data_IF_215455549315
#
_entry.id   IF_215455549315
#
_cell.length_a   1.000
_cell.length_b   1.000
_cell.length_c   1.000
_cell.angle_alpha   90.00
_cell.angle_beta   90.00
_cell.angle_gamma   90.00
#
_symmetry.space_group_name_H-M   'P 1'
#
loop_
_entity.id
_entity.type
_entity.pdbx_description
1 polymer ?
#
# COMPACT_ATOMS: atom_id res chain seq x y z
N UNK A 1 1.83 -29.19 -26.12
CA UNK A 1 2.28 -28.35 -25.63
C UNK A 1 4.04 -27.74 -25.73
N UNK A 2 4.60 -28.91 -26.74
CA UNK A 2 5.70 -28.94 -26.87
C UNK A 2 6.68 -27.20 -27.12
N UNK A 3 5.97 -27.23 -28.64
CA UNK A 3 6.68 -26.21 -29.55
C UNK A 3 5.65 -24.55 -29.54
N UNK A 4 5.47 -24.02 -28.45
CA UNK A 4 4.79 -22.61 -28.41
C UNK A 4 5.99 -21.78 -27.84
N UNK A 5 5.94 -20.75 -29.22
CA UNK A 5 6.84 -19.43 -29.00
C UNK A 5 6.60 -18.36 -28.61
N UNK A 6 5.11 -18.27 -28.02
CA UNK A 6 4.89 -16.95 -27.16
C UNK A 6 3.69 -17.33 -26.43
N UNK A 7 3.51 -17.21 -25.26
CA UNK A 7 2.22 -17.11 -24.83
C UNK A 7 1.86 -15.59 -23.98
N UNK A 8 0.68 -15.08 -24.76
CA UNK A 8 -0.33 -14.11 -24.34
C UNK A 8 -0.97 -14.40 -22.63
N UNK A 9 -0.89 -14.71 -21.60
CA UNK A 9 -1.07 -14.65 -20.10
C UNK A 9 -2.10 -13.36 -20.23
N UNK A 10 -3.15 -13.76 -19.12
CA UNK A 10 -3.96 -12.72 -18.93
C UNK A 10 -3.27 -12.03 -17.41
N UNK A 11 -2.99 -11.01 -17.07
CA UNK A 11 -2.98 -10.58 -15.50
C UNK A 11 -3.65 -11.06 -14.58
N UNK A 12 -4.77 -10.55 -14.95
CA UNK A 12 -6.13 -10.88 -13.55
C UNK A 12 -6.68 -12.35 -12.93
N UNK A 13 -6.38 -12.79 -12.37
CA UNK A 13 -6.27 -13.77 -11.87
C UNK A 13 -6.11 -15.15 -12.57
N UNK A 14 -5.28 -14.71 -13.36
CA UNK A 14 -4.12 -15.59 -14.02
C UNK A 14 -3.16 -15.51 -13.59
N UNK A 15 -2.35 -14.64 -13.55
CA UNK A 15 -0.83 -14.03 -13.02
C UNK A 15 -1.16 -13.71 -11.61
N UNK A 16 -2.28 -12.85 -10.75
CA UNK A 16 -2.47 -12.70 -9.67
C UNK A 16 -3.54 -13.23 -8.87
N UNK A 17 -3.39 -13.28 -7.69
CA UNK A 17 -4.17 -14.06 -6.68
C UNK A 17 -5.53 -13.76 -6.76
N UNK A 18 -5.84 -12.38 -7.48
CA UNK A 18 -7.17 -11.49 -7.09
C UNK A 18 -7.24 -11.02 -6.02
N UNK A 19 -6.05 -11.22 -4.82
CA UNK A 19 -6.94 -10.87 -3.48
C UNK A 19 -5.77 -9.94 -3.71
N UNK A 20 -5.73 -8.49 -3.13
CA UNK A 20 -5.18 -7.17 -2.96
C UNK A 20 -5.33 -6.48 -1.63
N UNK A 21 -3.80 -6.15 -0.98
CA UNK A 21 -3.86 -5.45 0.20
C UNK A 21 -3.21 -4.67 -0.17
N UNK A 22 -3.38 -3.84 1.35
CA UNK A 22 -2.14 -2.55 1.75
C UNK A 22 -1.00 -2.89 2.17
N UNK A 23 -0.26 -2.74 1.47
CA UNK A 23 1.30 -3.16 1.39
C UNK A 23 2.43 -1.81 2.40
N UNK A 24 1.78 -0.67 1.46
CA UNK A 24 2.49 0.64 1.83
C UNK A 24 1.36 1.32 1.30
N UNK A 25 1.63 3.09 2.05
CA UNK A 25 1.05 4.13 1.55
C UNK A 25 1.48 5.26 2.51
N UNK A 26 0.99 6.57 2.13
CA UNK A 26 1.28 7.86 2.59
C UNK A 26 -0.47 8.67 2.90
N UNK A 27 0.11 9.13 4.11
CA UNK A 27 -1.08 9.90 4.71
C UNK A 27 -0.66 11.29 4.92
N UNK A 28 -1.36 12.03 4.52
CA UNK A 28 -0.33 13.73 3.92
C UNK A 28 0.86 14.04 3.68
N UNK A 29 1.77 14.82 3.60
CA UNK A 29 2.89 15.00 2.79
C UNK A 29 4.27 13.84 3.78
N UNK A 30 4.57 13.63 4.96
CA UNK A 30 5.42 13.36 5.35
C UNK A 30 5.43 11.94 6.02
N UNK A 31 4.01 11.60 6.95
CA UNK A 31 3.75 10.10 6.96
C UNK A 31 3.68 8.92 6.01
N UNK A 32 4.50 8.58 6.22
CA UNK A 32 4.40 6.91 5.12
C UNK A 32 4.33 5.79 6.42
N UNK A 33 3.76 4.86 6.21
CA UNK A 33 3.27 3.85 6.28
C UNK A 33 3.71 2.19 6.01
N UNK A 34 3.77 1.43 6.67
CA UNK A 34 4.60 0.20 5.45
C UNK A 34 3.47 -1.34 6.68
N UNK A 35 3.05 -2.15 6.16
CA UNK A 35 2.42 -3.46 6.68
C UNK A 35 3.76 -4.70 6.92
N UNK A 36 3.97 -4.62 8.55
CA UNK A 36 5.13 -5.04 8.81
C UNK A 36 6.71 -4.35 8.39
N UNK A 37 6.62 -3.36 9.19
CA UNK A 37 8.04 -2.67 8.89
C UNK A 37 9.04 -3.26 8.52
N UNK A 38 9.37 -4.23 9.60
CA UNK A 38 10.52 -5.00 9.73
C UNK A 38 10.89 -5.56 8.16
N UNK A 39 10.24 -6.30 7.99
CA UNK A 39 9.84 -7.04 6.65
C UNK A 39 10.02 -6.33 5.09
N UNK A 40 9.53 -4.98 5.24
CA UNK A 40 9.26 -4.41 4.03
C UNK A 40 10.06 -3.20 4.22
N UNK A 41 10.90 -2.49 5.24
CA UNK A 41 11.64 -1.34 4.92
C UNK A 41 12.12 -1.24 3.53
N UNK A 42 12.66 -1.96 2.45
CA UNK A 42 13.08 -1.48 1.65
C UNK A 42 12.48 -1.19 0.82
N UNK A 43 11.01 -1.15 0.63
CA UNK A 43 9.56 -0.42 -0.08
C UNK A 43 9.66 0.64 0.48
N UNK A 44 10.13 1.73 1.68
CA UNK A 44 9.98 2.77 2.20
C UNK A 44 11.27 3.80 1.54
N UNK A 45 12.66 2.65 1.24
CA UNK A 45 13.52 3.60 1.37
C UNK A 45 13.86 3.34 -0.26
N UNK A 46 12.77 3.15 -0.87
CA UNK A 46 13.86 3.24 -2.46
C UNK A 46 13.67 4.84 -2.64
N UNK A 47 13.05 6.09 -2.29
CA UNK A 47 13.24 7.24 -2.44
C UNK A 47 14.35 8.27 -1.70
N UNK A 48 15.12 7.31 -0.40
CA UNK A 48 16.30 7.74 -0.29
C UNK A 48 17.21 7.35 -1.11
N UNK A 49 17.73 6.68 -2.00
CA UNK A 49 18.68 6.56 -2.66
C UNK A 49 19.11 6.46 -4.50
N UNK A 50 17.87 6.71 -4.61
CA UNK A 50 17.63 7.10 -6.24
C UNK A 50 17.30 7.88 -6.62
N UNK A 51 17.90 9.17 -6.23
CA UNK A 51 17.82 10.75 -7.27
C UNK A 51 19.26 10.86 -7.32
N UNK A 52 20.00 10.68 -8.82
CA UNK A 52 21.03 11.30 -9.21
C UNK A 52 21.10 12.76 -9.64
N UNK A 53 19.29 13.11 -9.65
CA UNK A 53 19.37 14.55 -10.00
C UNK A 53 18.91 15.28 -8.70
N UNK A 54 19.39 15.44 -7.80
CA UNK A 54 19.05 16.92 -6.96
C UNK A 54 19.88 18.03 -7.67
N UNK A 55 19.44 18.87 -7.66
CA UNK A 55 19.44 20.51 -7.99
C UNK A 55 20.03 21.03 -6.80
N UNK A 56 21.07 21.75 -6.71
CA UNK A 56 22.20 21.74 -5.79
C UNK A 56 21.22 23.05 -4.83
N UNK A 57 20.62 22.84 -4.09
CA UNK A 57 19.41 23.85 -3.43
C UNK A 57 18.64 23.05 -2.48
N UNK A 58 17.68 22.43 -2.69
CA UNK A 58 16.94 21.39 -2.59
C UNK A 58 17.18 20.07 -1.04
N UNK A 59 17.92 21.64 0.06
CA UNK A 59 18.38 21.01 1.01
C UNK A 59 17.10 21.18 2.54
N UNK A 60 15.93 21.07 1.74
CA UNK A 60 14.80 20.63 2.39
C UNK A 60 14.96 19.17 3.41
N UNK A 61 15.14 19.06 4.37
CA UNK A 61 15.28 17.75 4.53
C UNK A 61 13.63 17.41 4.63
N UNK A 62 12.97 16.78 3.50
CA UNK A 62 11.77 15.92 3.87
C UNK A 62 11.40 15.48 4.95
N UNK A 63 11.06 15.77 5.86
CA UNK A 63 11.04 15.00 7.28
C UNK A 63 10.03 14.15 6.98
N UNK A 64 10.04 13.04 6.20
CA UNK A 64 9.24 11.73 6.09
C UNK A 64 10.01 11.04 6.94
N UNK A 65 8.89 10.45 7.64
CA UNK A 65 9.07 9.74 8.17
C UNK A 65 7.82 8.25 8.74
N UNK A 66 8.91 7.10 8.92
CA UNK A 66 7.84 5.99 8.48
C UNK A 66 7.65 5.21 9.60
N UNK A 67 6.36 4.67 9.89
CA UNK A 67 5.20 3.76 11.00
C UNK A 67 5.31 2.52 10.61
N UNK A 68 5.19 1.92 11.42
CA UNK A 68 4.24 0.45 11.20
C UNK A 68 2.88 1.17 10.62
N UNK A 69 2.34 0.44 9.69
CA UNK A 69 0.95 0.45 9.65
C UNK A 69 0.33 -0.09 11.03
N UNK A 70 0.66 -0.25 12.40
CA UNK A 70 -0.16 -0.75 13.43
C UNK A 70 -0.28 0.53 14.17
N UNK A 71 0.82 1.55 13.78
CA UNK A 71 0.76 2.33 14.66
C UNK A 71 -0.36 3.86 13.88
N UNK A 72 -1.03 3.44 13.17
CA UNK A 72 -1.78 4.68 12.07
C UNK A 72 -2.80 5.14 13.06
N UNK A 73 -3.72 4.61 14.11
CA UNK A 73 -4.04 4.79 15.03
C UNK A 73 -3.64 6.02 16.36
N UNK A 74 -2.33 5.66 16.05
CA UNK A 74 -1.82 6.44 17.62
C UNK A 74 -1.11 8.13 16.66
N UNK A 75 -0.73 8.03 15.60
CA UNK A 75 -0.35 8.66 14.74
C UNK A 75 -1.23 10.00 14.30
N UNK A 76 -2.08 9.26 13.36
CA UNK A 76 -3.06 10.08 13.20
C UNK A 76 -4.37 11.05 13.56
N UNK A 77 -4.87 12.16 13.49
CA UNK A 77 -5.78 12.71 14.30
C UNK A 77 -6.53 11.96 14.07
N UNK A 78 -7.93 12.25 15.50
CA UNK A 78 -9.08 11.84 15.27
C UNK A 78 -10.00 12.30 14.47
N UNK A 79 -10.22 13.66 13.80
CA UNK A 79 -10.85 13.82 12.57
C UNK A 79 -10.70 12.71 11.32
N UNK A 80 -8.97 12.63 11.06
CA UNK A 80 -8.61 11.76 10.32
C UNK A 80 -8.79 10.50 10.37
N UNK A 81 -8.87 9.33 11.31
CA UNK A 81 -9.65 8.34 11.95
C UNK A 81 -10.65 8.52 11.45
N UNK A 82 -11.91 9.19 11.82
CA UNK A 82 -13.06 9.48 11.69
C UNK A 82 -13.39 9.38 10.19
N UNK A 83 -12.88 10.11 9.21
CA UNK A 83 -12.70 10.28 7.73
C UNK A 83 -12.43 8.79 7.13
N UNK A 84 -11.44 8.28 7.63
CA UNK A 84 -10.81 6.85 7.19
C UNK A 84 -11.54 5.73 7.62
N UNK A 85 -12.28 5.51 8.71
CA UNK A 85 -13.64 4.63 8.60
C UNK A 85 -14.44 4.93 8.01
N UNK A 86 -15.50 6.01 7.57
CA UNK A 86 -16.06 6.44 6.89
C UNK A 86 -15.79 5.88 5.71
N UNK A 87 -15.05 6.27 5.09
CA UNK A 87 -14.24 6.05 3.72
C UNK A 87 -14.24 4.49 3.49
N UNK A 88 -13.55 4.04 4.10
CA UNK A 88 -13.45 2.33 4.39
C UNK A 88 -14.85 1.85 4.25
N UNK A 89 -15.76 2.10 5.15
CA UNK A 89 -16.84 1.51 5.72
C UNK A 89 -17.31 1.62 4.34
N UNK A 90 -17.90 2.86 3.30
CA UNK A 90 -18.27 2.74 2.02
C UNK A 90 -17.75 1.88 1.19
N UNK A 91 -16.39 1.83 1.24
CA UNK A 91 -15.49 0.80 0.15
C UNK A 91 -15.65 -0.19 0.44
N UNK A 92 -15.89 -0.78 1.45
CA UNK A 92 -15.89 -2.40 1.54
C UNK A 92 -17.10 -2.60 1.74
N UNK A 93 -18.58 -1.79 1.88
CA UNK A 93 -19.86 -2.39 1.23
C UNK A 93 -19.89 -2.21 -0.25
N UNK A 94 -19.10 -1.63 -0.91
CA UNK A 94 -19.22 -1.98 -2.58
C UNK A 94 -19.05 -2.70 -3.16
N UNK A 95 -17.79 -4.07 -2.25
CA UNK A 95 -17.54 -5.17 -2.99
C UNK A 95 -17.85 -6.31 -2.21
N UNK A 96 -18.84 -6.14 -0.61
CA UNK A 96 -19.61 -7.74 -0.26
C UNK A 96 -19.74 -8.78 -1.55
N UNK A 97 -19.53 -9.05 -1.77
CA UNK A 97 -19.74 -10.65 -2.49
C UNK A 97 -20.04 -11.14 -1.22
N UNK A 98 -21.03 -12.22 -0.68
CA UNK A 98 -21.16 -12.81 0.14
C UNK A 98 -20.18 -14.28 0.47
N UNK A 99 -19.46 -14.47 1.16
CA UNK A 99 -18.57 -15.92 0.80
C UNK A 99 -19.37 -17.05 1.05
N UNK A 100 -19.92 -17.84 -0.16
CA UNK A 100 -20.57 -18.47 -0.05
C UNK A 100 -19.29 -20.22 -0.03
N UNK A 101 -18.60 -19.62 0.60
CA UNK A 101 -17.68 -21.15 1.35
C UNK A 101 -17.41 -21.63 2.63
N UNK A 102 -18.38 -20.35 3.52
CA UNK A 102 -18.47 -21.23 4.66
C UNK A 102 -19.76 -21.89 5.03
N UNK A 103 -20.47 -23.00 4.46
CA UNK A 103 -21.38 -23.85 4.30
C UNK A 103 -21.06 -24.43 5.95
N UNK A 104 -21.85 -24.00 6.83
CA UNK A 104 -22.10 -24.21 8.05
C UNK A 104 -23.63 -23.88 8.41
#
# INVERSE_FOLDING_TARGET
MANSSVICTDKTGTLTRNVMSMVTGSVGIHAKFVRKLEDNQARINMNRSQSPHRSPGSNTLRDDFSIDQSMLNTVLSWPLLLLFNAAIAVSSTAFEDEEKETGK
#
